data_IF_736244684167
#
_entry.id   IF_736244684167
#
_cell.length_a   1.000
_cell.length_b   1.000
_cell.length_c   1.000
_cell.angle_alpha   90.00
_cell.angle_beta   90.00
_cell.angle_gamma   90.00
#
_symmetry.space_group_name_H-M   'P 1'
#
loop_
_entity.id
_entity.type
_entity.pdbx_description
1 polymer ?
#
# COMPACT_ATOMS: atom_id res chain seq x y z
N UNK A 1 -9.78 -10.06 7.38
CA UNK A 1 -8.29 -9.20 6.88
C UNK A 1 -8.21 -8.54 6.45
N UNK A 2 -7.58 -7.36 6.49
CA UNK A 2 -7.02 -6.65 5.05
C UNK A 2 -5.53 -6.73 5.48
N UNK A 3 -5.24 -6.05 3.88
CA UNK A 3 -4.11 -5.86 3.66
C UNK A 3 -3.24 -5.16 3.10
N UNK A 4 -2.61 -4.31 3.14
CA UNK A 4 -1.82 -3.27 2.25
C UNK A 4 -0.72 -3.05 2.02
N UNK A 5 -0.27 -3.46 0.98
CA UNK A 5 1.14 -3.61 0.57
C UNK A 5 1.77 -2.72 -0.50
N UNK A 6 2.91 -2.11 -0.32
CA UNK A 6 3.38 -1.50 -1.31
C UNK A 6 4.57 -1.63 -2.05
N UNK A 7 4.46 -2.29 -3.59
CA UNK A 7 5.28 -2.61 -4.66
C UNK A 7 5.97 -1.50 -5.19
N UNK A 8 7.36 -1.94 -5.78
CA UNK A 8 8.46 -0.92 -6.79
C UNK A 8 7.37 -1.22 -8.00
N UNK A 9 8.02 -0.45 -9.00
CA UNK A 9 7.75 -0.80 -10.37
C UNK A 9 8.53 -2.06 -11.42
N UNK A 10 9.47 -2.61 -10.43
CA UNK A 10 9.39 -4.10 -11.42
C UNK A 10 8.84 -5.12 -9.92
N UNK A 11 7.46 -5.18 -9.49
CA UNK A 11 6.88 -6.18 -8.62
C UNK A 11 7.43 -6.63 -7.62
N UNK A 12 8.76 -5.69 -6.92
CA UNK A 12 9.31 -6.37 -5.72
C UNK A 12 8.48 -5.86 -4.24
N UNK A 13 8.17 -6.24 -3.14
CA UNK A 13 7.76 -5.81 -2.30
C UNK A 13 8.17 -4.47 -1.26
N UNK A 14 7.87 -3.63 -1.34
CA UNK A 14 8.69 -2.31 -0.74
C UNK A 14 8.54 -1.80 1.24
N UNK A 15 6.70 -2.25 0.67
CA UNK A 15 6.45 -2.09 2.24
C UNK A 15 5.21 -2.75 2.64
N UNK A 16 5.08 -2.83 3.79
CA UNK A 16 3.60 -3.62 4.36
C UNK A 16 2.78 -2.71 5.08
N UNK A 17 1.72 -1.74 5.00
CA UNK A 17 1.31 -0.95 5.63
C UNK A 17 0.25 -1.64 6.56
N UNK A 18 -0.71 -2.23 6.55
CA UNK A 18 -2.13 -3.03 6.92
C UNK A 18 -1.43 -4.42 6.98
N UNK A 19 -1.62 -4.93 7.66
CA UNK A 19 -1.44 -6.94 7.64
C UNK A 19 -2.63 -7.88 8.97
N UNK A 20 -3.51 -7.73 8.51
CA UNK A 20 -4.35 -8.53 9.30
C UNK A 20 -5.95 -7.85 9.46
N UNK A 21 -6.83 -7.91 10.89
CA UNK A 21 -8.20 -7.22 10.97
C UNK A 21 -8.18 -6.10 11.26
N UNK A 22 -8.78 -5.36 11.01
CA UNK A 22 -8.94 -3.71 11.15
C UNK A 22 -10.50 -3.71 10.86
N UNK A 23 -11.40 -2.88 11.96
CA UNK A 23 -11.97 -3.07 12.60
C UNK A 23 -13.22 -1.97 11.13
N UNK A 24 -14.33 -2.62 11.53
CA UNK A 24 -15.15 -1.92 10.26
C UNK A 24 -15.29 -0.77 10.31
N UNK A 25 -15.64 0.65 9.64
CA UNK A 25 -15.38 1.92 9.91
C UNK A 25 -14.68 2.76 8.86
N UNK A 26 -14.72 4.38 9.30
CA UNK A 26 -13.61 5.20 8.08
C UNK A 26 -12.43 4.56 9.45
N UNK A 27 -11.24 4.76 8.62
CA UNK A 27 -9.98 4.60 8.61
C UNK A 27 -9.40 5.67 7.56
N UNK A 28 -8.60 6.21 8.27
CA UNK A 28 -7.28 7.24 7.38
C UNK A 28 -5.63 6.47 7.83
N UNK A 29 -4.93 6.64 6.81
CA UNK A 29 -3.59 6.18 7.06
C UNK A 29 -2.84 7.28 5.99
N UNK A 30 -1.96 7.56 6.96
CA UNK A 30 -0.70 8.45 6.06
C UNK A 30 0.50 7.45 5.84
N UNK A 31 1.04 7.73 4.65
CA UNK A 31 2.10 7.24 3.80
C UNK A 31 3.15 8.25 4.44
N UNK A 32 4.15 7.62 5.16
CA UNK A 32 5.76 8.20 5.04
C UNK A 32 6.66 7.57 3.79
N UNK A 33 7.15 8.53 3.06
CA UNK A 33 7.59 8.09 2.32
C UNK A 33 9.05 8.34 2.38
N UNK A 34 9.41 8.57 3.51
CA UNK A 34 10.76 9.13 3.88
C UNK A 34 11.82 8.05 3.26
N UNK A 35 11.76 6.66 3.33
CA UNK A 35 12.05 5.78 3.45
C UNK A 35 12.36 5.21 1.62
N UNK A 36 11.84 5.90 0.74
CA UNK A 36 11.37 5.71 -0.42
C UNK A 36 11.82 6.29 -1.64
N UNK A 37 12.88 5.94 -2.41
CA UNK A 37 13.16 6.52 -3.91
C UNK A 37 12.14 7.51 -4.42
N UNK A 38 12.68 8.12 -4.90
CA UNK A 38 11.56 8.83 -6.36
C UNK A 38 11.43 8.15 -7.20
N UNK A 39 10.31 7.61 -7.75
CA UNK A 39 9.63 7.18 -8.67
C UNK A 39 8.16 6.60 -8.44
N UNK A 40 8.15 5.67 -9.30
CA UNK A 40 6.87 5.18 -9.74
C UNK A 40 6.17 3.94 -8.09
N UNK A 41 5.36 3.76 -7.71
CA UNK A 41 4.98 2.34 -7.40
C UNK A 41 3.74 2.13 -6.73
N UNK A 42 3.39 0.23 -6.89
CA UNK A 42 2.02 0.43 -7.10
C UNK A 42 1.83 -0.14 -5.56
N UNK A 43 0.56 -0.02 -4.69
CA UNK A 43 -0.49 -0.20 -3.43
C UNK A 43 -1.31 -1.40 -3.74
N UNK A 44 -1.39 -2.85 -3.06
CA UNK A 44 -2.38 -3.33 -3.15
C UNK A 44 -3.48 -3.39 -1.88
N UNK A 45 -4.46 -3.34 -2.24
CA UNK A 45 -5.27 -3.64 -0.55
C UNK A 45 -6.15 -4.58 -1.44
N UNK A 46 -6.16 -5.67 -0.55
CA UNK A 46 -6.97 -6.97 -0.25
C UNK A 46 -7.78 -6.93 0.84
N UNK A 47 -9.07 -6.57 0.51
CA UNK A 47 -10.12 -6.68 1.81
C UNK A 47 -11.15 -7.61 1.19
N UNK A 48 -11.40 -8.49 2.83
CA UNK A 48 -13.20 -9.36 2.05
C UNK A 48 -12.81 -10.30 0.63
N UNK A 49 -11.80 -10.77 0.21
CA UNK A 49 -11.79 -11.67 -0.59
C UNK A 49 -11.94 -10.61 -2.34
N UNK A 50 -11.43 -9.50 -2.07
CA UNK A 50 -11.38 -8.60 -3.00
C UNK A 50 -9.78 -7.82 -3.17
N UNK A 51 -9.39 -7.94 -4.26
CA UNK A 51 -8.07 -7.01 -4.49
C UNK A 51 -8.15 -5.34 -5.77
N UNK A 52 -7.32 -4.63 -4.90
CA UNK A 52 -7.49 -3.48 -5.73
C UNK A 52 -6.03 -2.90 -5.40
N UNK A 53 -5.51 -3.05 -7.08
CA UNK A 53 -4.25 -2.29 -7.58
C UNK A 53 -4.78 -0.57 -7.61
N UNK A 54 -3.47 0.22 -7.32
CA UNK A 54 -3.45 1.56 -7.26
C UNK A 54 -1.97 2.08 -7.33
N UNK A 55 -1.92 2.80 -8.85
CA UNK A 55 -0.29 3.72 -8.84
C UNK A 55 -0.18 4.87 -8.63
N UNK A 56 1.12 4.90 -7.62
CA UNK A 56 1.24 5.86 -7.00
C UNK A 56 3.17 6.39 -7.77
N UNK A 57 3.09 7.81 -7.31
CA UNK A 57 4.52 8.84 -7.74
C UNK A 57 4.73 9.29 -6.53
N UNK A 58 5.95 8.79 -6.55
CA UNK A 58 7.03 9.28 -4.96
C UNK A 58 7.73 10.55 -6.19
N UNK A 59 7.46 11.77 -5.83
CA UNK A 59 8.37 13.15 -6.26
C UNK A 59 8.98 13.46 -4.71
N UNK A 60 10.42 13.45 -4.59
CA UNK A 60 11.37 14.50 -3.65
C UNK A 60 12.27 15.29 -4.11
#
# INVERSE_FOLDING_TARGET
DVSLRVYDVSGRLVDVLIDGEVEAGYHSMRLDTKGYASGVYFYRLTAGGKTFTRKMTVVK
#
